data_IF_151921080065
#
_entry.id   IF_151921080065
#
_cell.length_a   1.000
_cell.length_b   1.000
_cell.length_c   1.000
_cell.angle_alpha   90.00
_cell.angle_beta   90.00
_cell.angle_gamma   90.00
#
_symmetry.space_group_name_H-M   'P 1'
#
loop_
_entity.id
_entity.type
_entity.pdbx_description
1 polymer ?
#
# COMPACT_ATOMS: atom_id res chain seq x y z
N UNK A 1 -79.43 6.60 -30.27
CA UNK A 1 -79.45 6.86 -29.28
C UNK A 1 -79.48 5.66 -28.04
N UNK A 2 -80.33 4.94 -28.28
CA UNK A 2 -80.48 3.37 -27.28
C UNK A 2 -79.12 3.07 -26.73
N UNK A 3 -78.33 2.89 -28.50
CA UNK A 3 -77.07 2.00 -28.23
C UNK A 3 -76.25 2.80 -27.95
N UNK A 4 -75.94 3.44 -27.64
CA UNK A 4 -75.34 4.58 -27.22
C UNK A 4 -74.88 4.47 -26.11
N UNK A 5 -76.29 5.04 -24.97
CA UNK A 5 -76.12 4.92 -23.95
C UNK A 5 -75.89 3.85 -23.19
N UNK A 6 -76.33 2.64 -23.77
CA UNK A 6 -76.17 0.94 -23.20
C UNK A 6 -74.74 0.87 -23.27
N UNK A 7 -73.82 1.34 -24.27
CA UNK A 7 -72.11 0.86 -24.43
C UNK A 7 -71.74 2.12 -23.63
N UNK A 8 -72.12 2.98 -23.16
CA UNK A 8 -71.41 4.57 -22.33
C UNK A 8 -71.79 3.73 -20.60
N UNK A 9 -72.73 2.51 -20.39
CA UNK A 9 -73.27 2.13 -19.21
C UNK A 9 -72.54 1.17 -19.00
N UNK A 10 -72.08 0.33 -19.81
CA UNK A 10 -71.37 -1.20 -19.58
C UNK A 10 -70.22 -0.46 -19.82
N UNK A 11 -69.74 0.24 -20.29
CA UNK A 11 -68.08 0.97 -20.51
C UNK A 11 -67.94 1.32 -19.07
N UNK A 12 -69.00 2.13 -18.66
CA UNK A 12 -68.09 2.50 -16.78
C UNK A 12 -68.49 1.31 -16.14
N UNK A 13 -69.44 0.42 -16.19
CA UNK A 13 -69.60 -0.15 -15.20
C UNK A 13 -68.51 -1.29 -15.63
N UNK A 14 -68.14 -1.86 -16.43
CA UNK A 14 -66.77 -2.60 -16.53
C UNK A 14 -65.65 -1.83 -16.56
N UNK A 15 -65.29 -0.61 -16.26
CA UNK A 15 -64.39 0.04 -15.53
C UNK A 15 -64.66 0.01 -14.03
N UNK A 16 -65.45 -0.19 -13.19
CA UNK A 16 -65.56 -0.47 -11.95
C UNK A 16 -65.65 -1.87 -11.57
N UNK A 17 -66.14 -2.74 -12.42
CA UNK A 17 -66.24 -4.09 -12.12
C UNK A 17 -64.99 -5.10 -12.09
N UNK A 18 -64.22 -4.26 -13.58
CA UNK A 18 -62.91 -4.96 -13.50
C UNK A 18 -61.88 -5.33 -12.28
N UNK A 19 -61.70 -3.81 -11.83
CA UNK A 19 -60.84 -3.20 -10.45
C UNK A 19 -61.26 -4.02 -9.09
N UNK A 20 -62.23 -4.39 -9.15
CA UNK A 20 -62.81 -4.55 -7.90
C UNK A 20 -62.70 -5.86 -7.80
N UNK A 21 -63.34 -7.39 -9.27
CA UNK A 21 -63.02 -8.43 -9.48
C UNK A 21 -61.94 -8.83 -9.04
N UNK A 22 -60.59 -7.63 -9.67
CA UNK A 22 -59.41 -8.42 -9.45
C UNK A 22 -58.95 -8.12 -7.85
N UNK A 23 -59.59 -7.00 -7.33
CA UNK A 23 -59.02 -7.16 -5.83
C UNK A 23 -59.77 -8.23 -5.08
N UNK A 24 -60.70 -8.48 -5.28
CA UNK A 24 -61.51 -9.47 -4.92
C UNK A 24 -60.50 -10.73 -4.95
N UNK A 25 -60.25 -11.45 -6.44
CA UNK A 25 -59.57 -12.44 -6.90
C UNK A 25 -58.64 -12.74 -5.64
N UNK A 26 -57.81 -11.45 -5.65
CA UNK A 26 -55.89 -10.97 -5.10
C UNK A 26 -56.54 -11.28 -3.40
N UNK A 27 -57.73 -10.74 -2.78
CA UNK A 27 -58.25 -11.61 -1.41
C UNK A 27 -58.63 -12.66 -1.00
N UNK A 28 -59.55 -13.01 -1.99
CA UNK A 28 -59.53 -14.45 -2.36
C UNK A 28 -58.16 -15.30 -2.56
N UNK A 29 -57.28 -15.04 -2.76
CA UNK A 29 -56.32 -16.17 -2.88
C UNK A 29 -56.04 -16.48 -4.21
N UNK A 30 -56.65 -15.93 -5.60
CA UNK A 30 -56.69 -16.89 -6.79
C UNK A 30 -55.17 -16.09 -7.19
N UNK A 31 -55.10 -15.38 -7.25
CA UNK A 31 -53.94 -15.01 -7.82
C UNK A 31 -52.76 -14.35 -6.68
N UNK A 32 -51.51 -13.95 -7.40
CA UNK A 32 -50.56 -13.06 -6.31
C UNK A 32 -49.56 -12.60 -7.91
N UNK A 33 -49.34 -11.24 -7.20
CA UNK A 33 -48.46 -10.64 -8.21
C UNK A 33 -47.02 -10.36 -7.22
N UNK A 34 -46.22 -11.01 -8.20
CA UNK A 34 -44.41 -11.17 -7.33
C UNK A 34 -43.84 -10.20 -8.42
N UNK A 35 -43.47 -9.07 -7.77
CA UNK A 35 -42.93 -7.82 -8.51
C UNK A 35 -41.24 -8.51 -8.01
N UNK A 36 -40.37 -8.13 -9.25
CA UNK A 36 -38.94 -8.52 -8.91
C UNK A 36 -37.78 -8.73 -8.03
N UNK A 37 -37.31 -9.12 -7.83
CA UNK A 37 -36.34 -9.18 -6.95
C UNK A 37 -37.12 -9.44 -5.13
N UNK A 38 -38.26 -10.05 -5.57
CA UNK A 38 -39.40 -9.95 -3.98
C UNK A 38 -39.25 -11.46 -3.82
N UNK A 39 -39.63 -12.17 -2.98
CA UNK A 39 -40.05 -13.65 -2.65
C UNK A 39 -41.01 -13.61 -1.71
N UNK A 40 -42.18 -14.57 -2.01
CA UNK A 40 -43.40 -14.62 -1.38
C UNK A 40 -43.66 -15.76 -0.58
N UNK A 41 -43.65 -15.91 0.81
CA UNK A 41 -43.34 -17.31 1.35
C UNK A 41 -44.77 -17.60 2.49
N UNK A 42 -45.90 -18.24 2.05
CA UNK A 42 -46.84 -18.51 2.65
C UNK A 42 -46.80 -19.30 3.81
N UNK A 43 -47.19 -19.20 4.95
CA UNK A 43 -47.53 -19.65 6.38
C UNK A 43 -48.76 -19.97 6.76
N UNK A 44 -49.67 -20.86 6.98
CA UNK A 44 -50.85 -21.19 7.37
C UNK A 44 -50.32 -22.55 8.93
N UNK A 45 -51.36 -22.35 9.72
CA UNK A 45 -51.11 -22.52 11.24
C UNK A 45 -49.52 -22.91 11.59
N UNK A 46 -48.74 -22.10 11.03
CA UNK A 46 -47.14 -22.09 11.45
C UNK A 46 -46.39 -23.07 10.95
N UNK A 47 -46.74 -23.80 9.77
CA UNK A 47 -46.16 -24.46 8.48
C UNK A 47 -46.16 -23.64 7.20
N UNK A 48 -44.74 -23.87 7.01
CA UNK A 48 -44.76 -22.99 5.27
C UNK A 48 -45.60 -24.07 4.63
N UNK A 49 -46.48 -23.07 3.69
CA UNK A 49 -46.82 -24.19 2.58
C UNK A 49 -46.68 -23.95 1.58
N UNK A 50 -46.21 -22.58 1.13
CA UNK A 50 -45.31 -22.67 -0.44
C UNK A 50 -44.37 -21.02 -0.32
N UNK A 51 -43.80 -21.57 -1.52
CA UNK A 51 -42.51 -20.50 -1.43
C UNK A 51 -42.85 -19.81 -2.96
N UNK A 52 -42.73 -18.44 -3.31
CA UNK A 52 -42.93 -18.33 -4.80
C UNK A 52 -41.62 -17.35 -5.15
N UNK A 53 -40.72 -17.78 -5.54
CA UNK A 53 -39.67 -16.94 -5.91
C UNK A 53 -39.35 -15.75 -7.63
N UNK A 54 -40.17 -16.70 -8.13
CA UNK A 54 -40.66 -16.28 -9.88
C UNK A 54 -40.80 -14.94 -10.14
N UNK A 55 -40.74 -13.85 -10.72
CA UNK A 55 -41.40 -12.57 -10.87
C UNK A 55 -42.52 -12.83 -11.75
N UNK A 56 -43.81 -12.79 -11.53
CA UNK A 56 -44.73 -12.60 -12.41
C UNK A 56 -45.75 -12.63 -11.65
N UNK A 57 -47.40 -13.23 -12.40
CA UNK A 57 -48.33 -13.28 -11.99
C UNK A 57 -48.51 -14.89 -11.75
N UNK A 58 -48.85 -15.46 -10.34
CA UNK A 58 -48.78 -16.65 -10.25
C UNK A 58 -50.38 -17.03 -9.72
N UNK A 59 -51.02 -17.64 -10.00
CA UNK A 59 -52.05 -18.50 -9.54
C UNK A 59 -51.96 -19.26 -8.45
N UNK A 60 -51.93 -19.04 -7.04
CA UNK A 60 -51.97 -19.85 -5.90
C UNK A 60 -52.73 -20.97 -5.54
N UNK A 61 -54.11 -21.05 -6.78
CA UNK A 61 -55.00 -22.41 -6.93
C UNK A 61 -54.00 -23.64 -7.04
N UNK A 62 -53.50 -23.55 -8.38
CA UNK A 62 -52.77 -25.03 -8.81
C UNK A 62 -51.39 -25.36 -8.06
N UNK A 63 -51.00 -23.84 -7.33
CA UNK A 63 -50.05 -24.13 -6.31
C UNK A 63 -49.99 -24.72 -4.70
N UNK A 64 -51.18 -24.41 -4.00
CA UNK A 64 -51.41 -24.65 -2.76
C UNK A 64 -52.51 -25.32 -2.58
N UNK A 65 -53.29 -25.46 -3.68
CA UNK A 65 -54.97 -26.46 -3.92
C UNK A 65 -55.83 -25.26 -2.60
N UNK A 66 -56.95 -26.00 -1.71
CA UNK A 66 -57.75 -25.43 -1.66
C UNK A 66 -56.90 -24.44 -0.20
N UNK A 67 -55.64 -24.62 -0.28
CA UNK A 67 -55.00 -23.60 1.12
C UNK A 67 -54.85 -22.20 0.90
N UNK A 68 -54.96 -22.07 -1.03
CA UNK A 68 -54.61 -21.07 -1.83
C UNK A 68 -55.94 -19.93 -0.82
N UNK A 69 -56.99 -20.45 -0.88
CA UNK A 69 -58.24 -19.89 -0.66
C UNK A 69 -58.13 -19.14 1.00
N UNK A 70 -57.70 -20.01 1.82
CA UNK A 70 -57.77 -19.79 3.74
C UNK A 70 -56.39 -19.04 3.72
N UNK A 71 -55.14 -19.02 2.97
CA UNK A 71 -53.87 -18.83 3.27
C UNK A 71 -54.15 -16.89 3.50
N UNK A 72 -54.80 -16.27 2.91
CA UNK A 72 -55.20 -15.09 3.09
C UNK A 72 -55.48 -14.56 3.90
N UNK A 73 -56.64 -15.30 4.87
CA UNK A 73 -57.16 -15.29 5.82
C UNK A 73 -56.58 -15.50 7.05
N UNK A 74 -56.49 -16.74 6.81
CA UNK A 74 -56.09 -17.83 8.52
C UNK A 74 -54.73 -17.98 8.53
N UNK A 75 -53.77 -17.45 7.32
CA UNK A 75 -52.42 -17.74 7.24
C UNK A 75 -51.19 -16.11 6.81
N UNK A 76 -50.22 -16.29 7.18
CA UNK A 76 -49.36 -15.39 6.86
C UNK A 76 -48.70 -15.52 5.50
N UNK A 77 -48.31 -14.00 4.67
CA UNK A 77 -47.74 -13.77 3.61
C UNK A 77 -46.12 -13.20 3.89
N UNK A 78 -45.34 -13.81 4.08
CA UNK A 78 -44.48 -12.83 4.12
C UNK A 78 -43.90 -12.71 2.91
N UNK A 79 -43.37 -10.97 2.77
CA UNK A 79 -42.77 -10.66 1.32
C UNK A 79 -41.16 -9.95 1.65
N UNK A 80 -40.24 -10.94 1.11
CA UNK A 80 -39.11 -11.10 1.48
C UNK A 80 -38.50 -10.37 0.57
N UNK A 81 -37.36 -9.15 0.45
CA UNK A 81 -36.60 -8.44 -0.77
C UNK A 81 -35.17 -9.45 -0.60
N UNK A 82 -35.27 -10.10 -2.16
CA UNK A 82 -34.00 -10.68 -2.26
C UNK A 82 -33.04 -10.10 -3.19
N UNK A 83 -32.73 -8.26 -3.07
CA UNK A 83 -32.13 -7.72 -3.69
C UNK A 83 -30.67 -8.00 -2.62
N UNK A 84 -29.65 -7.42 -3.79
CA UNK A 84 -28.20 -7.30 -2.91
C UNK A 84 -28.79 -6.03 -1.71
N UNK A 85 -28.46 -6.51 -0.66
CA UNK A 85 -28.49 -5.31 0.50
C UNK A 85 -26.45 -5.27 0.95
N UNK A 86 -26.49 -4.02 1.01
CA UNK A 86 -24.65 -3.35 1.75
C UNK A 86 -24.68 -3.34 3.09
N UNK A 87 -23.97 -3.41 3.81
CA UNK A 87 -23.62 -3.00 5.21
C UNK A 87 -22.11 -2.54 5.16
N UNK A 88 -22.30 -1.33 5.86
CA UNK A 88 -20.89 -1.23 6.68
C UNK A 88 -20.66 -1.18 8.27
N UNK A 89 -20.08 -1.95 8.55
CA UNK A 89 -19.43 -2.04 9.96
C UNK A 89 -18.26 -0.74 10.34
N UNK A 90 -18.69 -0.04 11.15
CA UNK A 90 -17.56 1.12 11.28
C UNK A 90 -16.56 0.69 11.80
N UNK A 91 -15.08 0.49 11.77
CA UNK A 91 -14.29 0.36 13.32
C UNK A 91 -14.52 -0.42 14.25
N UNK A 92 -14.27 -1.69 13.62
CA UNK A 92 -14.48 -2.60 14.32
C UNK A 92 -13.05 -3.27 14.79
N UNK A 93 -12.81 -2.97 16.58
CA UNK A 93 -11.97 -3.16 17.36
C UNK A 93 -10.60 -4.19 17.44
N UNK A 94 -10.24 -4.24 16.49
CA UNK A 94 -8.72 -5.68 16.45
C UNK A 94 -7.15 -5.49 16.92
N UNK A 95 -6.75 -6.21 17.68
CA UNK A 95 -5.70 -5.84 17.96
C UNK A 95 -4.43 -6.25 16.68
N UNK A 96 -3.35 -5.96 16.89
CA UNK A 96 -2.41 -6.75 15.81
C UNK A 96 -1.73 -7.61 16.07
N UNK A 97 -0.99 -8.93 15.94
CA UNK A 97 0.28 -9.70 16.67
C UNK A 97 0.88 -8.99 17.66
N UNK A 98 1.00 -8.14 17.56
CA UNK A 98 2.48 -7.21 17.96
C UNK A 98 1.33 -6.48 19.38
N UNK A 99 -0.25 -6.61 19.18
CA UNK A 99 -0.78 -6.20 20.64
C UNK A 99 -1.55 -4.51 19.90
N UNK A 100 -1.18 -4.12 18.76
CA UNK A 100 -1.00 -2.72 18.38
C UNK A 100 -2.50 -2.36 18.49
N UNK A 101 -3.49 -1.70 19.09
CA UNK A 101 -5.15 -1.08 18.91
C UNK A 101 -5.63 -0.92 17.59
N UNK A 102 -5.91 -1.53 17.20
CA UNK A 102 -6.51 -1.09 15.29
C UNK A 102 -8.20 -1.04 15.12
N UNK A 103 -8.49 -0.11 14.39
CA UNK A 103 -9.79 0.00 13.89
C UNK A 103 -9.84 -0.48 12.29
N UNK A 104 -10.97 -1.89 12.40
CA UNK A 104 -11.37 -2.07 11.16
C UNK A 104 -12.60 -1.31 10.26
N UNK A 105 -12.42 -0.95 9.23
CA UNK A 105 -13.82 -0.94 8.67
C UNK A 105 -14.17 -1.44 7.77
N UNK A 106 -15.32 -2.82 7.78
CA UNK A 106 -15.57 -3.84 6.98
C UNK A 106 -17.10 -3.48 6.30
N UNK A 107 -16.81 -3.18 5.13
CA UNK A 107 -17.53 -3.47 4.07
C UNK A 107 -18.46 -4.96 3.61
N UNK A 108 -19.55 -5.41 3.53
CA UNK A 108 -19.86 -6.52 2.83
C UNK A 108 -21.20 -6.44 2.10
N UNK A 109 -21.56 -7.47 1.20
CA UNK A 109 -22.85 -7.47 0.33
C UNK A 109 -23.52 -8.84 0.75
N UNK A 110 -24.31 -9.30 1.22
CA UNK A 110 -25.58 -10.13 2.00
C UNK A 110 -26.66 -10.36 0.68
N UNK A 111 -26.95 -11.24 0.22
CA UNK A 111 -28.92 -11.66 -0.62
C UNK A 111 -28.46 -12.82 0.05
N UNK A 112 -30.51 -12.92 0.23
CA UNK A 112 -31.09 -13.83 0.80
C UNK A 112 -30.96 -15.04 -0.03
N UNK A 113 -30.18 -16.41 -0.13
CA UNK A 113 -30.44 -17.62 -0.38
C UNK A 113 -31.52 -18.85 -0.33
N UNK A 114 -31.79 -18.69 1.28
CA UNK A 114 -32.76 -19.77 1.61
C UNK A 114 -33.94 -18.76 2.56
N UNK A 115 -35.52 -18.34 1.76
CA UNK A 115 -36.32 -17.50 1.95
C UNK A 115 -37.15 -17.92 3.63
N UNK A 116 -36.41 -19.42 3.71
CA UNK A 116 -37.53 -20.04 5.04
C UNK A 116 -36.62 -19.73 6.14
N UNK A 117 -35.49 -20.82 5.95
CA UNK A 117 -34.19 -20.48 6.59
C UNK A 117 -34.15 -19.16 7.03
N UNK A 118 -34.18 -17.98 6.37
CA UNK A 118 -34.03 -16.26 6.75
C UNK A 118 -35.13 -16.43 8.21
N UNK A 119 -35.99 -16.69 7.33
CA UNK A 119 -37.47 -16.07 8.50
C UNK A 119 -37.27 -17.10 9.84
N UNK A 120 -37.35 -18.23 9.86
CA UNK A 120 -37.58 -19.17 10.46
C UNK A 120 -36.24 -19.72 11.94
N UNK A 121 -35.11 -19.72 11.06
CA UNK A 121 -33.92 -19.84 11.65
C UNK A 121 -33.46 -18.87 13.19
N UNK A 122 -33.65 -18.22 12.58
CA UNK A 122 -32.77 -16.66 13.72
C UNK A 122 -33.96 -15.48 13.83
N UNK A 123 -33.97 -15.51 14.99
CA UNK A 123 -35.11 -14.01 15.10
C UNK A 123 -34.25 -12.60 14.61
N UNK A 124 -33.18 -12.20 14.91
CA UNK A 124 -32.83 -11.45 14.03
C UNK A 124 -31.66 -11.76 12.86
N UNK A 125 -31.78 -12.06 11.84
CA UNK A 125 -30.34 -12.10 10.91
C UNK A 125 -29.81 -11.48 10.25
N UNK A 126 -29.81 -10.54 10.31
CA UNK A 126 -29.22 -9.41 9.91
C UNK A 126 -28.10 -8.74 10.95
N UNK A 127 -28.24 -8.77 12.35
CA UNK A 127 -27.87 -8.29 13.51
C UNK A 127 -26.90 -9.95 13.79
N UNK A 128 -27.13 -11.12 13.62
CA UNK A 128 -26.41 -12.60 13.62
C UNK A 128 -25.71 -12.26 12.72
N UNK A 129 -25.28 -12.14 11.62
CA UNK A 129 -24.91 -11.92 10.63
C UNK A 129 -23.70 -10.91 10.43
N UNK A 130 -24.35 -9.88 11.11
CA UNK A 130 -23.01 -8.39 11.59
C UNK A 130 -21.65 -9.17 12.44
N UNK A 131 -22.55 -9.46 13.77
CA UNK A 131 -22.00 -9.79 14.65
C UNK A 131 -21.05 -10.61 14.41
N UNK A 132 -21.11 -11.87 13.38
CA UNK A 132 -20.40 -13.22 12.78
C UNK A 132 -19.25 -12.62 11.80
N UNK A 133 -19.48 -11.53 11.15
CA UNK A 133 -18.59 -10.91 9.94
C UNK A 133 -17.38 -10.35 10.84
N UNK A 134 -17.90 -9.53 11.91
CA UNK A 134 -17.35 -8.94 12.93
C UNK A 134 -16.72 -9.74 13.91
N UNK A 135 -16.75 -10.57 14.57
CA UNK A 135 -15.95 -11.64 15.41
C UNK A 135 -15.26 -12.54 14.57
N UNK A 136 -15.64 -12.94 13.25
CA UNK A 136 -14.87 -13.75 13.00
C UNK A 136 -13.76 -12.52 11.73
N UNK A 137 -14.01 -11.86 11.47
CA UNK A 137 -12.84 -10.39 11.51
C UNK A 137 -11.99 -10.29 12.18
N UNK A 138 -12.39 -9.96 13.81
CA UNK A 138 -11.18 -9.94 14.69
C UNK A 138 -10.59 -11.09 14.94
N UNK A 139 -11.20 -12.40 14.92
CA UNK A 139 -10.40 -13.76 14.70
C UNK A 139 -9.36 -14.03 13.27
N UNK A 140 -9.84 -13.85 12.61
CA UNK A 140 -8.71 -13.71 11.39
C UNK A 140 -7.40 -12.64 11.58
N UNK A 141 -7.69 -11.55 11.73
CA UNK A 141 -6.90 -10.40 11.64
C UNK A 141 -6.16 -10.20 12.97
N UNK A 142 -6.86 -10.63 13.94
CA UNK A 142 -5.77 -10.42 15.27
C UNK A 142 -5.11 -11.18 15.53
N UNK A 143 -4.33 -12.33 14.25
CA UNK A 143 -3.19 -13.32 14.21
C UNK A 143 -2.10 -12.37 13.26
N UNK A 144 -2.75 -11.52 12.53
CA UNK A 144 -1.57 -10.58 11.44
C UNK A 144 -0.38 -9.57 12.10
N UNK A 145 0.61 -9.55 11.34
CA UNK A 145 1.29 -8.61 11.71
C UNK A 145 0.83 -7.40 11.48
N UNK A 146 0.88 -6.12 11.79
CA UNK A 146 0.59 -4.73 11.79
C UNK A 146 1.19 -4.03 10.37
N UNK A 147 1.95 -4.79 9.62
CA UNK A 147 2.80 -4.60 8.11
C UNK A 147 1.72 -4.41 7.35
N UNK A 148 1.38 -5.87 7.49
CA UNK A 148 0.28 -7.02 6.33
C UNK A 148 -1.06 -6.11 6.48
N UNK A 149 -1.43 -5.60 7.71
CA UNK A 149 -2.71 -5.05 7.89
C UNK A 149 -2.92 -3.49 6.94
N UNK A 150 -1.67 -3.27 7.21
CA UNK A 150 -1.72 -1.85 6.55
C UNK A 150 -1.24 -2.11 4.88
N UNK A 151 -0.57 -2.57 4.12
CA UNK A 151 -0.57 -3.09 2.62
C UNK A 151 -1.59 -3.94 2.14
N UNK A 152 -2.09 -5.30 2.74
CA UNK A 152 -2.75 -5.94 2.22
C UNK A 152 -4.16 -6.44 2.42
N UNK A 153 -4.99 -4.78 2.07
CA UNK A 153 -6.53 -5.11 2.17
C UNK A 153 -6.84 -6.29 1.45
N UNK A 154 -6.56 -6.51 0.36
CA UNK A 154 -7.27 -7.58 -0.74
C UNK A 154 -7.13 -8.83 -0.01
N UNK A 155 -5.81 -9.81 0.39
CA UNK A 155 -5.03 -10.59 1.18
C UNK A 155 -6.50 -11.02 2.27
N UNK A 156 -6.75 -9.99 2.85
CA UNK A 156 -7.30 -10.02 4.79
C UNK A 156 -9.05 -9.74 4.34
N UNK A 157 -9.38 -9.33 3.24
CA UNK A 157 -10.97 -9.29 2.36
C UNK A 157 -10.86 -10.64 2.20
N UNK A 158 -10.38 -11.57 1.48
CA UNK A 158 -10.84 -12.62 0.92
C UNK A 158 -10.79 -13.76 2.43
N UNK A 159 -9.48 -13.60 2.98
CA UNK A 159 -9.44 -14.53 4.55
C UNK A 159 -11.46 -14.59 4.98
N UNK A 160 -11.26 -13.41 5.74
CA UNK A 160 -12.52 -13.06 6.06
C UNK A 160 -14.06 -13.52 5.58
N UNK A 161 -13.85 -13.05 3.78
CA UNK A 161 -14.96 -14.20 3.05
C UNK A 161 -15.11 -15.32 3.07
N UNK A 162 -14.16 -15.99 3.10
CA UNK A 162 -13.64 -17.63 2.94
C UNK A 162 -14.48 -18.25 4.69
N UNK A 163 -13.96 -17.74 5.86
CA UNK A 163 -14.18 -18.19 7.25
C UNK A 163 -15.89 -17.72 7.16
N UNK A 164 -16.48 -16.47 6.62
CA UNK A 164 -18.22 -16.05 6.96
C UNK A 164 -18.44 -17.14 5.90
N UNK A 165 -18.81 -17.01 4.85
CA UNK A 165 -19.46 -17.65 4.23
C UNK A 165 -20.36 -19.12 4.14
N UNK A 166 -19.49 -20.19 5.10
CA UNK A 166 -20.06 -21.16 5.56
C UNK A 166 -21.31 -20.89 6.52
N UNK A 167 -20.95 -20.16 7.28
CA UNK A 167 -21.80 -19.90 8.22
C UNK A 167 -23.39 -19.22 7.89
N UNK A 168 -22.72 -18.22 6.99
CA UNK A 168 -24.00 -17.22 6.53
C UNK A 168 -25.25 -18.06 5.54
N UNK A 169 -24.43 -19.31 4.81
CA UNK A 169 -25.28 -19.95 3.79
C UNK A 169 -26.34 -21.24 5.21
N UNK A 170 -25.65 -21.66 6.29
CA UNK A 170 -26.54 -21.84 7.28
C UNK A 170 -27.95 -21.77 7.54
N UNK A 171 -27.79 -19.94 7.60
CA UNK A 171 -28.69 -19.34 8.10
C UNK A 171 -29.93 -18.70 7.14
N UNK A 172 -29.88 -19.42 5.74
CA UNK A 172 -30.54 -19.06 4.85
C UNK A 172 -29.89 -17.46 3.89
N UNK A 173 -28.70 -16.70 4.12
CA UNK A 173 -27.76 -16.05 3.32
C UNK A 173 -26.81 -16.42 2.94
N UNK A 174 -26.75 -15.41 1.41
CA UNK A 174 -25.33 -15.58 1.08
C UNK A 174 -24.58 -14.64 0.59
N UNK A 175 -23.49 -14.25 1.63
CA UNK A 175 -22.19 -13.55 1.70
C UNK A 175 -21.77 -13.22 0.37
N UNK A 176 -22.12 -11.91 -0.24
CA UNK A 176 -21.35 -11.17 -1.76
C UNK A 176 -20.67 -11.71 -1.45
N UNK A 177 -19.63 -9.79 -1.41
CA UNK A 177 -18.04 -9.67 -1.18
C UNK A 177 -18.21 -9.72 -0.10
N UNK A 178 -16.95 -9.12 0.50
CA UNK A 178 -16.53 -8.60 1.95
C UNK A 178 -15.00 -7.71 1.45
N UNK A 179 -15.31 -6.50 1.96
CA UNK A 179 -14.13 -5.89 1.78
C UNK A 179 -13.60 -5.08 2.84
N UNK A 180 -12.01 -4.90 3.09
CA UNK A 180 -11.76 -3.89 4.28
C UNK A 180 -11.68 -2.75 3.36
N UNK A 181 -12.46 -1.72 4.01
CA UNK A 181 -12.80 -0.45 3.89
C UNK A 181 -11.50 0.16 3.74
N UNK A 182 -11.10 0.55 5.27
CA UNK A 182 -10.39 1.41 6.55
C UNK A 182 -9.86 0.51 7.44
N UNK A 183 -8.26 0.60 7.11
CA UNK A 183 -7.15 0.36 8.54
C UNK A 183 -7.20 1.44 8.86
N UNK A 184 -7.14 2.03 10.38
CA UNK A 184 -6.43 2.75 11.19
C UNK A 184 -6.23 2.38 12.95
N UNK A 185 -5.06 3.34 13.34
CA UNK A 185 -4.63 3.11 14.40
C UNK A 185 -5.91 3.75 15.68
N UNK A 186 -6.49 2.91 16.75
CA UNK A 186 -6.84 4.16 17.81
C UNK A 186 -6.59 5.19 18.51
N UNK A 187 -5.43 4.53 18.44
CA UNK A 187 -4.73 5.46 19.43
C UNK A 187 -3.83 6.52 18.91
N UNK A 188 -3.94 7.93 19.17
CA UNK A 188 -3.09 9.17 18.95
C UNK A 188 -1.49 8.99 19.04
N UNK A 189 -1.47 8.75 20.52
CA UNK A 189 -0.07 8.61 20.90
C UNK A 189 0.63 7.48 20.35
N UNK A 190 0.40 6.43 19.66
CA UNK A 190 0.99 5.30 19.00
C UNK A 190 1.15 5.68 17.76
N UNK A 191 0.49 6.21 17.00
CA UNK A 191 0.61 6.95 15.60
C UNK A 191 1.82 7.93 15.54
N UNK A 192 1.95 8.27 16.95
CA UNK A 192 3.37 10.06 17.06
C UNK A 192 4.72 8.70 17.43
N UNK A 193 4.35 7.67 18.04
CA UNK A 193 5.97 7.16 18.43
C UNK A 193 6.01 6.37 17.20
N UNK A 194 5.12 5.74 16.07
CA UNK A 194 5.22 4.81 14.98
C UNK A 194 6.13 5.99 14.38
N UNK A 195 5.59 7.41 13.55
CA UNK A 195 5.81 8.31 13.14
C UNK A 195 7.48 8.78 13.80
N UNK A 196 7.94 9.00 14.92
CA UNK A 196 9.01 9.19 15.80
C UNK A 196 10.00 7.88 15.29
N UNK A 197 9.70 6.65 15.36
CA UNK A 197 10.79 5.86 15.12
C UNK A 197 10.53 5.31 13.59
N UNK A 198 10.08 5.91 12.50
CA UNK A 198 9.94 5.72 11.26
C UNK A 198 11.41 6.98 10.51
N UNK A 199 10.99 8.10 11.41
CA UNK A 199 12.08 9.31 11.13
C UNK A 199 12.95 8.80 11.57
N UNK A 200 13.05 8.52 12.96
CA UNK A 200 14.59 8.04 13.67
C UNK A 200 15.34 6.73 12.71
N UNK A 201 14.60 6.07 11.91
CA UNK A 201 15.18 5.11 11.29
C UNK A 201 15.44 5.36 10.13
N UNK A 202 14.80 6.51 9.44
CA UNK A 202 15.32 7.33 8.51
C UNK A 202 16.60 7.87 8.53
N UNK A 203 16.58 8.99 9.43
CA UNK A 203 17.73 9.68 9.88
C UNK A 203 19.12 8.21 9.95
N UNK A 204 19.09 7.29 10.43
CA UNK A 204 19.62 6.18 11.07
C UNK A 204 20.17 5.72 9.27
N UNK A 205 19.43 5.65 8.42
CA UNK A 205 19.90 5.31 7.10
C UNK A 205 20.71 6.18 5.93
N UNK A 206 20.13 7.16 6.46
CA UNK A 206 21.11 8.33 6.02
C UNK A 206 22.25 8.91 6.32
N UNK A 207 22.36 8.76 7.68
CA UNK A 207 23.72 8.45 8.37
C UNK A 207 24.52 8.05 7.97
N UNK A 208 23.71 6.38 7.56
CA UNK A 208 24.46 5.02 7.00
C UNK A 208 25.03 5.55 5.57
N UNK A 209 24.74 6.10 4.76
CA UNK A 209 24.47 5.95 3.34
C UNK A 209 25.96 7.34 3.76
N UNK A 210 25.52 8.47 4.77
CA UNK A 210 26.81 8.99 4.21
C UNK A 210 27.40 8.93 4.81
N UNK A 211 27.61 8.43 6.07
CA UNK A 211 28.95 7.40 6.03
C UNK A 211 29.80 6.99 5.52
N UNK A 212 29.00 6.01 4.99
CA UNK A 212 29.45 4.94 3.52
C UNK A 212 29.91 5.81 2.33
N UNK A 213 29.25 6.35 2.13
CA UNK A 213 30.01 7.17 0.99
C UNK A 213 31.35 8.43 1.16
N UNK A 214 31.06 8.45 2.92
CA UNK A 214 32.34 9.15 2.95
C UNK A 214 33.80 8.29 3.51
N UNK A 215 33.02 7.07 3.61
CA UNK A 215 34.31 6.44 3.40
C UNK A 215 34.46 5.73 1.83
N UNK A 216 34.02 5.75 1.14
CA UNK A 216 34.22 5.35 -0.05
C UNK A 216 35.28 6.05 -1.05
N UNK A 217 34.54 7.84 -0.18
CA UNK A 217 35.68 8.94 -1.06
C UNK A 217 36.87 8.26 -0.34
N UNK A 218 36.92 8.23 1.00
CA UNK A 218 38.70 8.11 1.96
C UNK A 218 39.35 6.75 1.44
N UNK A 219 38.35 5.88 0.77
CA UNK A 219 39.31 4.35 0.03
C UNK A 219 39.38 4.84 -1.28
N UNK A 220 38.95 5.60 -2.16
CA UNK A 220 39.36 6.16 -3.81
C UNK A 220 40.37 6.99 -3.51
N UNK A 221 40.72 8.28 -2.25
CA UNK A 221 41.42 9.14 -2.22
C UNK A 221 42.78 8.36 -1.98
N UNK A 222 42.76 7.45 -0.70
CA UNK A 222 43.91 7.07 -0.21
C UNK A 222 44.52 6.21 -1.04
N UNK A 223 43.57 5.75 -2.50
CA UNK A 223 44.28 4.43 -3.51
C UNK A 223 44.84 5.26 -4.17
N UNK A 224 44.17 6.43 -4.66
CA UNK A 224 44.79 7.37 -5.74
C UNK A 224 45.89 8.23 -5.57
N UNK A 225 46.01 8.21 -4.40
CA UNK A 225 47.59 8.92 -3.29
C UNK A 225 48.79 8.11 -3.13
N UNK A 226 48.50 6.60 -2.70
CA UNK A 226 49.31 5.94 -3.02
C UNK A 226 49.74 4.89 -4.30
N UNK A 227 49.02 5.52 -5.27
CA UNK A 227 49.23 5.01 -6.61
C UNK A 227 50.50 5.81 -7.32
N UNK A 228 50.15 7.29 -6.95
CA UNK A 228 50.39 8.63 -7.27
C UNK A 228 52.08 8.49 -6.68
N UNK A 229 51.53 8.05 -5.70
CA UNK A 229 52.94 7.80 -4.59
C UNK A 229 53.99 7.19 -4.85
N UNK A 230 53.86 5.87 -5.67
CA UNK A 230 54.27 4.69 -6.15
C UNK A 230 54.63 5.15 -7.63
N UNK A 231 53.77 5.72 -8.27
CA UNK A 231 54.36 6.63 -9.76
C UNK A 231 55.54 7.39 -9.48
N UNK A 232 55.29 8.48 -8.57
CA UNK A 232 56.18 9.40 -8.26
C UNK A 232 57.73 8.78 -8.07
N UNK A 233 57.50 7.64 -7.05
CA UNK A 233 58.75 6.56 -6.22
C UNK A 233 59.65 6.10 -7.76
N UNK A 234 58.69 5.26 -8.52
CA UNK A 234 59.36 5.34 -9.99
C UNK A 234 60.13 6.12 -10.76
N UNK A 235 59.68 7.29 -11.13
CA UNK A 235 59.93 8.48 -11.62
C UNK A 235 61.19 8.99 -11.38
N UNK A 236 61.46 8.87 -9.78
CA UNK A 236 62.74 9.18 -8.92
C UNK A 236 63.74 8.17 -8.84
N UNK A 237 63.16 7.29 -9.43
CA UNK A 237 64.66 6.08 -9.06
C UNK A 237 64.54 5.90 -10.54
N UNK A 238 63.98 6.11 -11.61
CA UNK A 238 64.33 6.29 -13.22
C UNK A 238 65.43 7.63 -13.38
N UNK A 239 64.68 8.61 -12.59
CA UNK A 239 65.39 9.96 -13.07
C UNK A 239 66.51 10.13 -13.27
N UNK A 240 67.82 9.67 -12.21
CA UNK A 240 69.03 9.78 -12.31
C UNK A 240 70.10 9.26 -13.47
N UNK A 241 68.90 7.93 -13.87
CA UNK A 241 69.77 7.11 -14.70
C UNK A 241 69.61 8.18 -16.06
N UNK A 242 68.24 8.43 -16.47
CA UNK A 242 67.78 8.87 -17.63
C UNK A 242 68.59 10.33 -17.47
N UNK A 243 68.62 11.33 -16.42
CA UNK A 243 69.47 12.38 -16.61
C UNK A 243 71.43 12.15 -16.76
N UNK A 244 71.18 11.27 -16.48
CA UNK A 244 72.87 10.50 -16.69
C UNK A 244 73.39 10.49 -17.99
N UNK A 245 72.25 9.54 -18.65
CA UNK A 245 72.60 9.33 -19.81
C UNK A 245 72.44 10.29 -20.71
N UNK A 246 71.44 11.63 -20.76
CA UNK A 246 71.36 13.17 -21.41
C UNK A 246 72.59 13.37 -21.11
N UNK A 247 72.92 13.60 -19.89
CA UNK A 247 74.08 14.59 -19.42
C UNK A 247 75.55 13.79 -20.49
N UNK A 248 75.44 12.51 -20.20
CA UNK A 248 76.60 12.05 -20.98
C UNK A 248 76.32 12.14 -22.64
N UNK A 249 75.26 12.16 -22.98
CA UNK A 249 75.43 12.27 -24.69
C UNK A 249 75.56 13.81 -24.60
N UNK A 250 75.20 15.03 -24.16
CA UNK A 250 75.63 16.32 -24.03
C UNK A 250 76.96 16.53 -23.80
N UNK A 251 77.75 15.97 -23.14
CA UNK A 251 79.08 15.92 -22.91
C UNK A 251 80.06 15.53 -24.11
N UNK A 252 79.21 14.29 -25.64
CA UNK A 252 80.04 14.16 -26.63
C UNK A 252 80.87 15.36 -27.02
N UNK A 253 79.95 16.45 -26.99
CA UNK A 253 80.34 17.81 -27.61
C UNK A 253 80.95 18.42 -26.75
N UNK A 254 81.95 19.07 -26.62
CA UNK A 254 82.44 19.97 -25.82
C UNK A 254 82.52 21.15 -25.51
N UNK A 255 81.73 21.99 -26.26
CA UNK A 255 81.44 23.40 -26.61
C UNK A 255 79.76 23.18 -25.99
N UNK A 256 79.08 22.55 -26.74
CA UNK A 256 77.67 22.68 -25.66
C UNK A 256 77.45 22.32 -24.79
N UNK A 257 78.59 21.52 -24.10
CA UNK A 257 78.68 20.78 -22.22
C UNK A 257 78.95 22.10 -21.66
N UNK A 258 80.32 22.68 -22.03
CA UNK A 258 80.65 24.14 -21.48
C UNK A 258 79.99 25.52 -21.55
N UNK A 259 79.01 25.63 -22.89
CA UNK A 259 77.82 26.56 -22.86
C UNK A 259 76.42 26.43 -21.62
N UNK A 260 76.33 24.81 -21.56
CA UNK A 260 75.40 24.51 -20.42
C UNK A 260 75.48 24.72 -19.16
N UNK A 261 76.51 23.85 -18.96
CA UNK A 261 77.14 24.64 -17.40
C UNK A 261 77.62 25.42 -17.06
N UNK A 262 78.05 26.66 -18.11
CA UNK A 262 78.23 28.17 -17.75
C UNK A 262 76.38 28.47 -17.44
N UNK A 263 75.65 28.48 -18.21
CA UNK A 263 74.09 28.96 -18.39
C UNK A 263 73.36 27.92 -16.66
N UNK A 264 74.07 27.00 -16.67
CA UNK A 264 73.46 26.48 -15.65
C UNK A 264 73.93 27.23 -14.14
N UNK A 265 74.95 27.29 -13.98
CA UNK A 265 75.72 28.32 -12.99
C UNK A 265 75.53 29.68 -12.67
N UNK A 266 75.19 30.05 -14.07
CA UNK A 266 74.66 31.37 -13.82
C UNK A 266 73.33 31.38 -13.33
N UNK A 267 72.03 30.28 -13.90
CA UNK A 267 70.70 30.25 -13.54
C UNK A 267 71.02 30.16 -11.70
N UNK A 268 71.18 29.28 -11.32
CA UNK A 268 71.32 29.07 -9.90
C UNK A 268 72.09 30.14 -9.25
N UNK A 269 73.08 30.84 -9.37
CA UNK A 269 73.90 32.08 -9.39
C UNK A 269 72.64 33.16 -9.25
N UNK A 270 71.62 33.17 -9.88
CA UNK A 270 70.52 34.44 -10.15
C UNK A 270 69.32 33.91 -9.21
N UNK A 271 69.12 32.10 -9.57
CA UNK A 271 68.43 32.10 -8.13
C UNK A 271 68.25 31.47 -6.93
N UNK A 272 69.83 31.73 -6.89
CA UNK A 272 70.34 31.77 -4.98
C UNK A 272 70.10 32.66 -4.83
N UNK A 273 69.11 34.08 -3.51
CA UNK A 273 68.95 34.66 -3.08
C UNK A 273 70.32 35.10 -2.02
N UNK A 274 70.71 34.73 -1.92
CA UNK A 274 72.26 34.70 -1.11
C UNK A 274 73.09 36.15 -1.50
N UNK A 275 73.68 36.47 -0.68
CA UNK A 275 74.50 37.97 -0.85
C UNK A 275 75.93 37.06 -1.47
N UNK A 276 76.14 37.34 -2.99
CA UNK A 276 77.29 36.90 -3.49
C UNK A 276 78.79 38.37 -3.08
N UNK A 277 79.64 38.04 -2.69
CA UNK A 277 80.84 38.55 -2.39
C UNK A 277 81.91 38.29 -2.86
N UNK A 278 82.24 39.31 -4.42
CA UNK A 278 83.21 38.86 -4.86
C UNK A 278 85.04 39.07 -4.49
N UNK A 279 85.56 38.47 -3.99
CA UNK A 279 86.91 38.48 -3.72
C UNK A 279 88.24 38.35 -4.83
N UNK A 280 89.32 39.29 -4.75
CA UNK A 280 90.29 39.60 -5.82
C UNK A 280 91.48 38.56 -5.60
N UNK A 281 92.10 37.79 -6.05
CA UNK A 281 92.76 36.86 -6.39
C UNK A 281 94.05 36.80 -5.50
N UNK A 282 94.25 38.31 -4.66
CA UNK A 282 95.58 38.15 -4.06
C UNK A 282 95.27 38.90 -2.53
N UNK A 283 94.21 38.48 -1.82
CA UNK A 283 94.08 38.72 -0.18
C UNK A 283 93.54 37.75 0.69
N UNK A 284 94.37 36.71 0.99
CA UNK A 284 94.51 35.63 2.01
C UNK A 284 93.40 36.41 3.59
N UNK A 285 93.81 37.12 3.84
CA UNK A 285 93.95 37.67 5.13
C UNK A 285 92.40 38.23 5.59
N UNK A 286 91.80 38.83 4.17
CA UNK A 286 90.20 39.65 4.37
C UNK A 286 88.96 37.93 3.89
N UNK A 287 89.54 37.51 3.37
CA UNK A 287 88.69 35.90 3.45
C UNK A 287 88.31 35.57 5.03
N UNK A 288 89.42 35.41 5.81
CA UNK A 288 89.09 34.91 7.23
C UNK A 288 88.92 35.82 8.02
N UNK A 289 88.65 37.07 7.61
CA UNK A 289 87.71 38.16 8.83
C UNK A 289 86.66 37.93 8.47
N UNK A 290 86.21 37.46 6.79
CA UNK A 290 84.68 38.00 6.70
C UNK A 290 84.07 36.57 6.82
N UNK A 291 84.60 35.44 6.86
CA UNK A 291 84.00 34.26 7.25
C UNK A 291 83.76 33.80 9.10
N UNK A 292 84.88 34.35 9.75
CA UNK A 292 84.42 34.88 11.12
C UNK A 292 83.03 35.47 11.80
N UNK A 293 83.02 36.42 10.80
CA UNK A 293 81.88 37.47 10.99
C UNK A 293 80.28 36.65 10.68
N UNK A 294 79.95 35.34 10.12
CA UNK A 294 79.16 34.84 9.94
C UNK A 294 78.47 34.03 10.93
N UNK A 295 79.50 33.54 11.78
CA UNK A 295 79.17 32.50 12.65
C UNK A 295 79.32 33.17 14.32
N UNK A 296 79.01 34.54 14.17
CA UNK A 296 78.34 35.12 15.61
C UNK A 296 76.91 35.49 15.48
N UNK A 297 75.93 35.21 14.82
CA UNK A 297 74.49 35.45 14.49
C UNK A 297 73.91 34.20 14.65
#
# INVERSE_FOLDING_TARGET
>A
MIGFAAFAITFVLSFLIVPVALLIGRLLGVYTIVEERRCHVYVLFGKVVEVIDEPGLHFLWPLMEWRALVVNWLGKCYVLDMRLDQVYLRSAPVNSEEGAPMGIGIWYEMFISDPVAYLFKNMDPRGSLSANVANSTVRCLSNLPLALMMVNRHGMSSTVREEVSPRSDEWGYRLGSVYIRKVHFRDAEMIRQIESKVVNRLRQVTSAIKQDGANQVSIITSTADRKAAIEFAKAAAIRPELVGNALKKICADKETADAMFTILETQKLLDCKTKLTLLPQKSGLLTDLLAAREHAS
#
